data_IF_975861238019
#
_entry.id   IF_975861238019
#
_cell.length_a   1.000
_cell.length_b   1.000
_cell.length_c   1.000
_cell.angle_alpha   90.00
_cell.angle_beta   90.00
_cell.angle_gamma   90.00
#
_symmetry.space_group_name_H-M   'P 1'
#
loop_
_entity.id
_entity.type
_entity.pdbx_description
1 polymer ?
#
# COMPACT_ATOMS: atom_id res chain seq x y z
N UNK A 1 -22.73 -56.20 9.26
CA UNK A 1 -23.54 -56.03 10.75
C UNK A 1 -22.04 -56.51 12.00
N UNK A 2 -21.74 -55.57 12.69
CA UNK A 2 -20.65 -55.63 13.88
C UNK A 2 -21.67 -56.55 15.03
N UNK A 3 -20.16 -57.54 15.11
CA UNK A 3 -21.01 -58.69 16.12
C UNK A 3 -21.02 -58.27 17.63
N UNK A 4 -20.36 -56.74 17.82
CA UNK A 4 -20.07 -56.35 18.90
C UNK A 4 -21.44 -55.59 19.38
N UNK A 5 -22.72 -55.38 18.68
CA UNK A 5 -23.89 -54.58 19.40
C UNK A 5 -24.78 -55.28 19.58
N UNK A 6 -24.37 -56.38 20.52
CA UNK A 6 -24.81 -56.80 21.99
C UNK A 6 -25.50 -56.23 22.56
N UNK A 7 -26.64 -55.22 22.49
CA UNK A 7 -27.33 -55.08 23.31
C UNK A 7 -27.70 -56.08 24.80
N UNK A 8 -27.18 -55.29 25.77
CA UNK A 8 -27.28 -56.36 26.99
C UNK A 8 -29.00 -57.07 26.99
N UNK A 9 -29.27 -58.32 26.66
CA UNK A 9 -30.32 -59.10 26.37
C UNK A 9 -30.59 -58.94 28.37
N UNK A 10 -32.15 -58.05 28.11
CA UNK A 10 -32.25 -57.59 29.65
C UNK A 10 -33.04 -58.92 29.95
N UNK A 11 -32.43 -59.84 31.30
CA UNK A 11 -33.10 -61.30 31.74
C UNK A 11 -34.77 -60.77 32.00
N UNK A 12 -35.35 -61.89 31.63
CA UNK A 12 -36.52 -61.86 31.72
C UNK A 12 -37.08 -61.58 33.13
N UNK A 13 -35.88 -61.73 34.12
CA UNK A 13 -36.68 -61.50 35.31
C UNK A 13 -36.49 -60.23 35.61
N UNK A 14 -35.28 -59.54 35.27
CA UNK A 14 -35.15 -58.00 35.39
C UNK A 14 -36.10 -57.44 34.14
N UNK A 15 -36.65 -57.70 33.66
CA UNK A 15 -38.02 -57.67 32.71
C UNK A 15 -39.25 -57.64 33.86
N UNK A 16 -39.72 -58.78 34.61
CA UNK A 16 -40.38 -58.76 35.68
C UNK A 16 -40.49 -58.09 36.64
N UNK A 17 -38.86 -57.70 37.16
CA UNK A 17 -38.54 -57.01 38.19
C UNK A 17 -39.41 -55.44 38.08
N UNK A 18 -39.21 -54.60 36.61
CA UNK A 18 -39.34 -53.70 35.94
C UNK A 18 -41.10 -53.64 35.99
N UNK A 19 -41.66 -54.23 35.75
CA UNK A 19 -43.20 -54.17 35.01
C UNK A 19 -43.79 -54.19 36.82
N UNK A 20 -42.91 -55.07 37.93
CA UNK A 20 -43.43 -55.07 39.73
C UNK A 20 -43.64 -53.47 39.70
N UNK A 21 -42.15 -52.93 39.77
CA UNK A 21 -41.64 -51.49 39.95
C UNK A 21 -42.98 -50.38 39.12
N UNK A 22 -42.91 -51.19 38.02
CA UNK A 22 -44.31 -49.75 37.16
C UNK A 22 -45.39 -50.16 37.52
N UNK A 23 -45.75 -51.46 38.01
CA UNK A 23 -47.20 -51.79 39.12
C UNK A 23 -47.02 -51.31 40.30
N UNK A 24 -46.15 -50.54 40.54
CA UNK A 24 -46.05 -49.93 42.34
C UNK A 24 -46.25 -51.05 43.29
N UNK A 25 -46.11 -52.28 42.91
CA UNK A 25 -45.94 -53.43 43.62
C UNK A 25 -44.11 -54.19 44.81
N UNK A 26 -43.79 -53.12 43.75
CA UNK A 26 -42.12 -53.28 44.60
C UNK A 26 -42.02 -51.43 44.25
N UNK A 27 -41.18 -51.05 45.16
CA UNK A 27 -40.68 -49.74 44.61
C UNK A 27 -38.97 -49.52 44.57
N UNK A 28 -39.19 -48.73 43.75
CA UNK A 28 -37.36 -48.76 42.92
C UNK A 28 -36.45 -48.26 44.14
N UNK A 29 -36.65 -47.79 45.13
CA UNK A 29 -35.70 -47.57 46.92
C UNK A 29 -35.62 -48.77 47.48
N UNK A 30 -36.43 -49.59 47.40
CA UNK A 30 -36.48 -51.06 47.96
C UNK A 30 -35.52 -51.97 47.25
N UNK A 31 -35.18 -52.03 45.88
CA UNK A 31 -34.78 -52.60 44.85
C UNK A 31 -33.23 -52.40 45.59
N UNK A 32 -33.09 -51.07 45.56
CA UNK A 32 -32.01 -50.31 45.47
C UNK A 32 -31.18 -50.30 46.86
N UNK A 33 -31.67 -50.46 48.01
CA UNK A 33 -31.47 -50.99 48.79
C UNK A 33 -30.78 -52.25 49.58
N UNK A 34 -31.11 -52.95 48.88
CA UNK A 34 -30.39 -54.61 49.08
C UNK A 34 -29.17 -54.60 48.97
N UNK A 35 -28.47 -55.05 49.37
CA UNK A 35 -27.31 -54.60 50.02
C UNK A 35 -26.32 -55.99 48.83
N UNK A 36 -25.62 -55.69 47.65
CA UNK A 36 -25.19 -56.83 47.19
C UNK A 36 -24.04 -57.68 47.93
N UNK A 37 -24.64 -58.96 48.57
CA UNK A 37 -23.74 -59.72 49.17
C UNK A 37 -22.43 -60.12 48.05
N UNK A 38 -21.51 -59.93 48.67
CA UNK A 38 -19.94 -60.74 47.94
C UNK A 38 -19.96 -61.53 47.97
N UNK A 39 -20.87 -62.83 47.93
CA UNK A 39 -20.64 -64.20 48.89
C UNK A 39 -21.68 -64.67 47.09
N UNK A 40 -22.93 -64.42 46.74
CA UNK A 40 -24.31 -65.04 46.53
C UNK A 40 -23.15 -64.96 44.80
N UNK A 41 -22.46 -64.57 44.53
CA UNK A 41 -22.51 -64.55 42.81
C UNK A 41 -20.56 -65.18 42.66
N UNK A 42 -20.15 -65.99 41.44
CA UNK A 42 -19.01 -66.04 41.15
C UNK A 42 -17.97 -65.19 41.14
N UNK A 43 -16.69 -65.72 41.26
CA UNK A 43 -15.17 -64.67 41.36
C UNK A 43 -15.66 -63.89 39.53
N UNK A 44 -16.11 -64.95 38.61
CA UNK A 44 -16.21 -64.13 37.40
C UNK A 44 -16.88 -63.46 37.00
N UNK A 45 -18.04 -62.81 37.86
CA UNK A 45 -18.82 -61.78 37.69
C UNK A 45 -18.54 -60.75 38.18
N UNK A 46 -18.15 -60.90 39.77
CA UNK A 46 -17.93 -59.56 40.12
C UNK A 46 -16.41 -58.70 39.54
N UNK A 47 -15.55 -60.25 38.82
CA UNK A 47 -14.57 -59.06 38.07
C UNK A 47 -15.09 -58.80 37.08
N UNK A 48 -16.32 -59.36 36.20
CA UNK A 48 -16.80 -59.27 34.78
C UNK A 48 -17.76 -57.32 35.46
N UNK A 49 -18.36 -57.30 36.53
CA UNK A 49 -18.80 -56.20 37.11
C UNK A 49 -18.08 -55.02 37.38
N UNK A 50 -16.57 -55.25 38.17
CA UNK A 50 -15.02 -53.73 38.41
C UNK A 50 -15.34 -53.87 36.59
N UNK A 51 -14.97 -54.79 35.81
CA UNK A 51 -14.56 -54.48 34.21
C UNK A 51 -15.46 -53.52 33.80
N UNK A 52 -17.43 -53.39 33.99
CA UNK A 52 -17.98 -52.84 33.02
C UNK A 52 -18.18 -51.35 33.97
N UNK A 53 -17.89 -51.57 35.57
CA UNK A 53 -17.61 -50.02 36.26
C UNK A 53 -16.49 -49.52 35.54
N UNK A 54 -15.13 -49.73 35.50
CA UNK A 54 -14.37 -49.07 35.31
C UNK A 54 -14.20 -48.89 33.65
N UNK A 55 -14.68 -49.54 32.83
CA UNK A 55 -15.09 -49.26 31.19
C UNK A 55 -16.26 -48.19 31.36
N UNK A 56 -17.10 -47.88 32.17
CA UNK A 56 -18.28 -46.70 32.14
C UNK A 56 -17.57 -45.46 32.95
N UNK A 57 -16.04 -45.60 33.10
CA UNK A 57 -15.89 -44.61 34.37
C UNK A 57 -14.58 -44.00 32.91
N UNK A 58 -14.13 -45.29 32.41
CA UNK A 58 -12.78 -44.56 31.07
C UNK A 58 -14.10 -44.05 30.13
N UNK A 59 -14.89 -44.04 29.70
CA UNK A 59 -16.19 -43.71 28.46
C UNK A 59 -16.50 -42.19 29.26
N UNK A 60 -16.83 -42.12 30.45
CA UNK A 60 -17.32 -40.76 31.27
C UNK A 60 -16.19 -39.83 30.74
N UNK A 61 -15.08 -40.13 31.10
CA UNK A 61 -13.46 -39.67 31.06
C UNK A 61 -12.90 -39.26 29.30
N UNK A 62 -13.44 -40.12 28.48
CA UNK A 62 -13.37 -40.18 27.28
C UNK A 62 -14.05 -39.15 26.44
N UNK A 63 -15.70 -38.96 27.36
CA UNK A 63 -16.92 -37.83 26.99
C UNK A 63 -15.84 -36.84 27.26
N UNK A 64 -15.50 -36.65 28.67
CA UNK A 64 -15.06 -35.38 29.22
C UNK A 64 -13.89 -34.31 28.22
N UNK A 65 -13.08 -35.40 27.90
CA UNK A 65 -11.72 -35.02 26.72
C UNK A 65 -12.14 -34.37 26.02
N UNK A 66 -13.22 -35.09 25.24
CA UNK A 66 -14.20 -34.37 24.17
C UNK A 66 -14.56 -33.19 24.21
N UNK A 67 -15.13 -32.62 25.01
CA UNK A 67 -15.81 -31.91 25.51
C UNK A 67 -14.95 -30.67 25.46
N UNK A 68 -14.14 -30.38 26.38
CA UNK A 68 -12.93 -29.32 26.85
C UNK A 68 -11.96 -29.44 25.35
N UNK A 69 -11.73 -30.93 24.49
CA UNK A 69 -11.28 -30.52 23.26
C UNK A 69 -12.24 -29.48 22.02
N UNK A 70 -13.31 -29.88 22.48
CA UNK A 70 -14.38 -28.57 21.38
C UNK A 70 -14.25 -27.71 21.90
N UNK A 71 -14.15 -27.46 23.48
CA UNK A 71 -14.31 -26.09 23.87
C UNK A 71 -12.86 -25.32 23.35
N UNK A 72 -11.85 -25.71 23.42
CA UNK A 72 -10.31 -25.45 23.19
C UNK A 72 -10.85 -25.13 21.32
N UNK A 73 -11.10 -25.84 20.94
CA UNK A 73 -11.11 -25.35 19.46
C UNK A 73 -12.43 -24.38 19.29
N UNK A 74 -13.36 -24.28 19.89
CA UNK A 74 -14.20 -23.07 19.21
C UNK A 74 -13.75 -22.08 20.30
N UNK A 75 -12.74 -21.78 21.37
CA UNK A 75 -12.24 -20.81 22.01
C UNK A 75 -12.08 -19.55 21.05
N UNK A 76 -11.43 -19.87 20.26
CA UNK A 76 -11.38 -18.49 19.20
C UNK A 76 -12.78 -17.68 18.76
N UNK A 77 -13.57 -18.17 18.86
CA UNK A 77 -15.13 -17.98 18.32
C UNK A 77 -16.06 -17.39 19.59
N UNK A 78 -15.70 -18.41 20.27
CA UNK A 78 -16.61 -18.48 21.49
C UNK A 78 -16.32 -17.64 22.94
N UNK A 79 -14.60 -17.21 23.04
CA UNK A 79 -14.46 -16.39 24.40
C UNK A 79 -14.04 -15.08 23.94
N UNK A 80 -15.00 -13.73 24.65
CA UNK A 80 -14.44 -12.92 24.89
C UNK A 80 -13.02 -12.35 24.46
N UNK A 81 -12.44 -12.46 25.13
CA UNK A 81 -10.61 -12.19 24.94
C UNK A 81 -10.55 -11.91 23.39
N UNK A 82 -10.25 -13.33 22.50
CA UNK A 82 -10.42 -13.76 21.19
C UNK A 82 -11.08 -12.60 20.40
N UNK A 83 -12.69 -12.79 20.70
CA UNK A 83 -13.54 -12.08 20.06
C UNK A 83 -13.52 -10.30 19.84
N UNK A 84 -13.16 -10.16 21.09
CA UNK A 84 -12.50 -8.30 21.06
C UNK A 84 -11.34 -8.40 20.36
N UNK A 85 -10.53 -9.12 20.39
CA UNK A 85 -8.86 -9.37 19.46
C UNK A 85 -9.91 -8.47 17.95
N UNK A 86 -10.33 -9.43 17.62
CA UNK A 86 -10.81 -9.38 16.25
C UNK A 86 -11.29 -8.81 16.03
N UNK A 87 -12.75 -7.85 16.35
CA UNK A 87 -13.50 -6.79 16.33
C UNK A 87 -12.30 -5.12 16.34
N UNK A 88 -11.24 -5.24 17.31
CA UNK A 88 -10.57 -4.09 17.21
C UNK A 88 -9.17 -4.09 15.92
N UNK A 89 -8.91 -5.17 15.41
CA UNK A 89 -8.50 -5.71 14.54
C UNK A 89 -9.32 -4.68 12.92
N UNK A 90 -10.66 -5.50 13.34
CA UNK A 90 -11.70 -5.19 11.89
C UNK A 90 -12.04 -3.35 12.16
N UNK A 91 -12.38 -3.38 13.48
CA UNK A 91 -12.55 -1.66 13.68
C UNK A 91 -11.24 -1.06 13.10
N UNK A 92 -9.99 -1.04 13.39
CA UNK A 92 -8.80 -0.35 12.90
C UNK A 92 -8.63 -0.35 11.31
N UNK A 93 -8.78 -1.42 10.86
CA UNK A 93 -9.16 -1.44 9.26
C UNK A 93 -10.20 -0.45 8.64
N UNK A 94 -11.64 -0.76 9.24
CA UNK A 94 -12.73 0.13 8.90
C UNK A 94 -12.41 1.45 8.91
N UNK A 95 -12.09 1.71 10.38
CA UNK A 95 -11.09 3.69 10.41
C UNK A 95 -10.29 4.17 9.39
N UNK A 96 -9.53 3.18 9.52
CA UNK A 96 -8.47 3.17 7.77
C UNK A 96 -9.07 3.65 6.83
N UNK A 97 -10.16 2.65 6.35
CA UNK A 97 -10.64 2.85 5.28
C UNK A 97 -11.75 4.05 5.28
N UNK A 98 -12.41 4.21 6.39
CA UNK A 98 -13.29 5.65 6.33
C UNK A 98 -12.23 6.97 6.26
N UNK A 99 -10.84 6.82 6.78
CA UNK A 99 -9.85 7.96 6.56
C UNK A 99 -9.25 7.98 5.24
N UNK A 100 -9.06 6.80 4.97
CA UNK A 100 -9.29 7.25 2.87
C UNK A 100 -9.63 7.60 2.11
N UNK A 101 -11.26 7.54 2.21
CA UNK A 101 -12.73 7.65 1.74
C UNK A 101 -12.61 9.18 1.97
N UNK A 102 -12.34 9.94 2.91
CA UNK A 102 -12.40 11.29 3.18
C UNK A 102 -11.75 11.82 2.41
N UNK A 103 -10.54 11.39 2.52
CA UNK A 103 -9.17 11.90 2.27
C UNK A 103 -9.44 11.82 0.22
N UNK A 104 -9.74 10.74 -0.10
CA UNK A 104 -10.51 10.78 -1.91
C UNK A 104 -11.34 11.90 -2.01
N UNK A 105 -12.01 11.73 -1.20
CA UNK A 105 -13.72 13.02 -1.03
C UNK A 105 -12.85 14.20 -1.02
N UNK A 106 -12.62 14.62 -0.27
CA UNK A 106 -11.27 15.99 -0.04
C UNK A 106 -10.61 16.25 -1.44
N UNK A 107 -9.68 15.35 -1.74
CA UNK A 107 -9.08 15.72 -2.84
C UNK A 107 -9.70 15.32 -4.20
N UNK A 108 -10.60 14.68 -3.98
CA UNK A 108 -11.71 15.13 -5.35
C UNK A 108 -12.32 16.22 -5.34
N UNK A 109 -12.62 16.90 -4.17
CA UNK A 109 -13.43 18.45 -4.21
C UNK A 109 -12.32 18.93 -4.65
N UNK A 110 -11.19 19.04 -3.92
CA UNK A 110 -10.34 20.01 -4.70
C UNK A 110 -9.89 19.93 -5.72
N UNK A 111 -9.77 18.83 -6.53
CA UNK A 111 -9.61 19.04 -8.17
C UNK A 111 -10.79 19.17 -8.97
N UNK A 112 -12.08 19.02 -8.61
CA UNK A 112 -13.14 19.21 -8.95
C UNK A 112 -13.51 21.00 -8.35
N UNK A 113 -12.86 21.35 -8.16
CA UNK A 113 -13.46 22.92 -7.71
C UNK A 113 -12.33 23.77 -9.15
N UNK A 114 -13.09 24.10 -9.93
CA UNK A 114 -12.40 24.60 -11.05
C UNK A 114 -11.17 25.33 -10.91
N UNK A 115 -10.34 25.50 -11.40
CA UNK A 115 -9.04 26.11 -11.64
C UNK A 115 -9.67 27.74 -11.64
N UNK A 116 -10.58 27.97 -12.47
CA UNK A 116 -11.07 29.34 -12.44
C UNK A 116 -11.23 30.35 -11.08
N UNK A 117 -11.10 29.68 -9.96
CA UNK A 117 -10.97 30.44 -8.30
C UNK A 117 -10.04 31.23 -8.59
N UNK A 118 -9.11 30.79 -9.41
CA UNK A 118 -7.93 31.73 -9.23
C UNK A 118 -7.93 33.02 -10.24
N UNK A 119 -9.32 33.39 -11.02
CA UNK A 119 -9.35 34.44 -11.44
C UNK A 119 -9.77 34.99 -10.22
N UNK A 120 -9.33 36.49 -9.81
CA UNK A 120 -9.97 37.26 -8.95
C UNK A 120 -11.48 37.95 -10.29
N UNK A 121 -12.62 37.55 -8.71
CA UNK A 121 -13.95 37.77 -9.17
C UNK A 121 -13.88 39.19 -10.07
N UNK A 122 -13.78 39.33 -11.75
CA UNK A 122 -14.23 40.80 -11.75
C UNK A 122 -15.25 40.90 -12.31
N UNK A 123 -16.10 42.11 -11.92
CA UNK A 123 -17.20 42.73 -11.87
C UNK A 123 -17.54 42.36 -13.42
N UNK A 124 -18.73 42.55 -13.82
CA UNK A 124 -19.28 42.38 -15.37
C UNK A 124 -19.18 43.73 -16.17
N UNK A 125 -19.06 44.66 -15.37
CA UNK A 125 -18.59 45.83 -16.01
C UNK A 125 -16.88 46.39 -16.35
N UNK A 126 -16.12 45.25 -15.64
CA UNK A 126 -15.05 45.53 -16.24
C UNK A 126 -14.15 44.68 -16.91
N UNK A 127 -15.52 43.64 -17.32
CA UNK A 127 -14.41 42.64 -18.07
C UNK A 127 -14.15 43.20 -19.70
N UNK A 128 -15.01 43.86 -20.23
CA UNK A 128 -14.50 44.86 -21.19
C UNK A 128 -13.17 45.86 -21.41
N UNK A 129 -13.39 46.47 -20.42
CA UNK A 129 -11.95 47.14 -20.07
C UNK A 129 -10.46 45.95 -19.75
N UNK A 130 -10.85 44.50 -19.17
CA UNK A 130 -9.73 43.64 -19.26
C UNK A 130 -9.58 43.07 -19.95
N UNK A 131 -10.19 42.85 -20.64
CA UNK A 131 -10.23 42.21 -22.21
C UNK A 131 -9.49 42.99 -23.42
N UNK A 132 -9.54 44.35 -23.35
CA UNK A 132 -8.57 45.47 -23.98
C UNK A 132 -7.32 45.73 -23.61
N UNK A 133 -6.93 45.55 -22.12
CA UNK A 133 -5.95 45.65 -21.22
C UNK A 133 -5.04 44.43 -21.48
N UNK A 134 -5.53 43.21 -21.71
CA UNK A 134 -5.01 41.65 -22.17
C UNK A 134 -4.11 41.62 -23.25
N UNK A 135 -5.50 42.10 -24.48
CA UNK A 135 -5.11 42.34 -25.83
C UNK A 135 -3.75 44.05 -26.07
N UNK A 136 -3.90 44.13 -25.66
CA UNK A 136 -2.63 45.59 -25.50
C UNK A 136 -1.79 44.86 -25.11
N UNK A 137 -1.50 43.66 -23.74
CA UNK A 137 -0.33 43.24 -23.06
C UNK A 137 -0.08 41.93 -23.92
N UNK A 138 -0.55 41.60 -24.71
CA UNK A 138 -0.04 40.43 -25.98
C UNK A 138 0.47 41.21 -26.74
N UNK A 139 0.28 42.39 -27.17
CA UNK A 139 0.64 43.03 -28.42
C UNK A 139 2.06 43.65 -27.79
N UNK A 140 2.05 44.26 -26.95
CA UNK A 140 3.19 44.76 -26.18
C UNK A 140 4.23 43.93 -26.04
N UNK A 141 4.22 42.62 -25.51
CA UNK A 141 4.95 41.46 -25.34
C UNK A 141 5.44 41.14 -26.59
N UNK A 142 4.73 40.84 -27.62
CA UNK A 142 5.02 40.64 -29.03
C UNK A 142 6.25 41.59 -29.82
N UNK A 143 5.72 43.06 -29.30
CA UNK A 143 6.69 43.80 -29.99
C UNK A 143 7.69 44.05 -29.40
N UNK A 144 7.51 43.83 -27.91
CA UNK A 144 8.93 43.72 -26.97
C UNK A 144 10.08 42.70 -27.42
N UNK A 145 9.25 41.19 -27.70
CA UNK A 145 10.05 39.91 -27.92
C UNK A 145 10.82 40.53 -29.60
N UNK A 146 10.11 41.31 -30.44
CA UNK A 146 10.81 41.79 -31.88
C UNK A 146 11.62 42.51 -31.61
N UNK A 147 11.52 43.48 -30.85
CA UNK A 147 12.91 44.70 -30.59
C UNK A 147 13.82 43.66 -29.91
N UNK A 148 13.56 43.03 -29.06
CA UNK A 148 15.04 42.39 -28.61
C UNK A 148 15.54 41.04 -29.98
N UNK A 149 14.75 40.81 -30.43
CA UNK A 149 15.38 40.02 -31.42
C UNK A 149 15.89 40.92 -32.75
N UNK A 150 15.57 42.00 -32.78
CA UNK A 150 16.04 43.00 -33.81
C UNK A 150 18.02 43.42 -33.40
N UNK A 151 17.65 43.77 -31.88
CA UNK A 151 18.95 44.29 -31.28
C UNK A 151 20.00 43.43 -31.24
N UNK A 152 19.54 41.54 -30.93
CA UNK A 152 20.20 40.99 -30.67
C UNK A 152 20.80 40.31 -32.25
N UNK A 153 20.14 40.85 -33.58
CA UNK A 153 20.20 40.62 -34.92
C UNK A 153 21.26 41.77 -35.92
N UNK A 154 20.85 42.77 -34.87
CA UNK A 154 22.37 43.49 -35.43
C UNK A 154 23.42 43.10 -35.34
N UNK A 155 24.21 42.96 -36.32
CA UNK A 155 25.70 42.85 -36.62
C UNK A 155 26.36 44.05 -35.34
N UNK A 156 27.31 42.54 -34.17
CA UNK A 156 27.75 43.44 -32.77
C UNK A 156 28.79 44.45 -34.14
N UNK A 157 28.69 45.51 -33.63
CA UNK A 157 29.22 46.48 -34.14
C UNK A 157 30.70 46.43 -33.88
N UNK A 158 30.92 46.16 -32.59
CA UNK A 158 32.14 45.46 -31.42
C UNK A 158 33.05 44.80 -33.11
N UNK A 159 32.25 43.60 -33.25
CA UNK A 159 32.94 42.39 -33.81
C UNK A 159 33.69 42.56 -35.20
N UNK A 160 32.64 44.15 -35.83
CA UNK A 160 33.04 44.91 -37.22
C UNK A 160 34.18 45.67 -37.09
N UNK A 161 34.11 46.07 -35.81
CA UNK A 161 35.21 46.93 -35.49
C UNK A 161 36.45 46.24 -35.35
N UNK A 162 36.60 45.35 -34.43
CA UNK A 162 37.50 44.30 -33.98
C UNK A 162 38.43 43.81 -35.39
N UNK A 163 37.34 43.52 -36.26
CA UNK A 163 37.94 42.97 -37.32
C UNK A 163 38.76 43.70 -38.13
N UNK A 164 38.07 45.38 -38.48
CA UNK A 164 38.58 46.45 -39.14
C UNK A 164 39.86 46.60 -38.48
N UNK A 165 39.88 46.67 -37.02
CA UNK A 165 41.60 47.43 -36.37
C UNK A 165 42.34 45.91 -36.77
N UNK A 166 41.90 44.71 -36.60
CA UNK A 166 43.10 43.90 -37.02
C UNK A 166 43.50 43.68 -38.64
N UNK A 167 42.61 44.19 -39.54
CA UNK A 167 42.79 44.16 -41.24
C UNK A 167 44.17 45.32 -40.88
N UNK A 168 43.55 46.59 -40.35
CA UNK A 168 44.83 47.88 -40.41
C UNK A 168 46.13 47.41 -40.16
N UNK A 169 45.85 46.54 -38.41
CA UNK A 169 47.09 46.43 -38.16
C UNK A 169 47.96 45.25 -39.04
N UNK A 170 47.24 44.71 -40.07
CA UNK A 170 48.01 43.99 -40.94
C UNK A 170 48.24 44.57 -41.54
N UNK A 171 47.94 45.46 -42.21
CA UNK A 171 47.95 46.40 -43.76
C UNK A 171 49.71 47.38 -42.92
N UNK A 172 49.19 47.71 -42.25
CA UNK A 172 50.54 48.56 -41.21
C UNK A 172 51.57 47.58 -41.41
N UNK A 173 51.26 46.33 -41.23
CA UNK A 173 52.94 45.39 -41.20
C UNK A 173 53.04 45.45 -42.65
N UNK A 174 52.39 45.07 -43.77
CA UNK A 174 52.46 44.98 -45.01
C UNK A 174 53.00 46.55 -46.17
N UNK A 175 52.26 47.41 -45.24
CA UNK A 175 53.26 48.64 -45.63
C UNK A 175 55.14 49.00 -44.72
N UNK A 176 54.93 48.23 -43.96
CA UNK A 176 56.55 48.48 -42.88
C UNK A 176 57.47 47.27 -43.62
N UNK A 177 56.79 46.12 -44.10
CA UNK A 177 57.91 45.32 -44.65
C UNK A 177 58.08 46.11 -46.55
N UNK A 178 56.59 46.58 -47.16
CA UNK A 178 57.17 47.34 -48.44
C UNK A 178 58.44 48.71 -48.02
N UNK A 179 58.22 48.84 -47.15
CA UNK A 179 59.08 49.76 -46.68
C UNK A 179 60.67 49.66 -46.97
N UNK A 180 60.96 48.16 -45.82
CA UNK A 180 61.95 47.34 -46.00
C UNK A 180 62.47 47.12 -47.25
N UNK A 181 61.13 46.56 -48.37
CA UNK A 181 62.15 45.95 -49.57
C UNK A 181 62.42 47.11 -50.53
N UNK A 182 61.71 48.40 -50.58
CA UNK A 182 61.95 49.94 -51.30
C UNK A 182 63.14 50.32 -50.73
N UNK A 183 63.75 50.24 -49.50
CA UNK A 183 65.19 50.47 -49.25
C UNK A 183 66.33 50.04 -49.46
N UNK A 184 65.76 48.36 -49.73
CA UNK A 184 66.80 47.20 -50.07
C UNK A 184 66.76 47.26 -51.59
N UNK A 185 66.06 47.94 -52.85
CA UNK A 185 65.95 47.78 -53.79
C UNK A 185 66.73 49.26 -54.27
N UNK A 186 66.53 50.10 -53.27
CA UNK A 186 67.01 51.23 -53.74
C UNK A 186 68.98 51.52 -53.24
N UNK A 187 68.95 50.50 -51.99
CA UNK A 187 70.77 50.21 -51.65
C UNK A 187 71.15 49.44 -53.33
N UNK A 188 70.69 48.44 -53.51
CA UNK A 188 70.59 47.33 -54.60
C UNK A 188 70.81 48.32 -56.17
N UNK A 189 70.22 49.19 -56.46
CA UNK A 189 70.76 50.20 -57.56
C UNK A 189 71.38 50.79 -57.18
N UNK A 190 71.69 51.86 -55.94
CA UNK A 190 73.44 52.76 -55.91
C UNK A 190 74.33 51.45 -55.61
N UNK A 191 74.25 50.47 -55.29
CA UNK A 191 75.44 49.54 -55.66
C UNK A 191 75.93 49.42 -57.34
N UNK A 192 74.67 49.04 -58.54
CA UNK A 192 74.90 48.81 -59.59
C UNK A 192 75.56 50.11 -60.13
N UNK A 193 74.72 50.99 -59.68
CA UNK A 193 75.29 52.38 -60.26
C UNK A 193 76.78 52.78 -59.55
N UNK A 194 77.20 52.53 -59.09
CA UNK A 194 78.62 52.38 -58.01
C UNK A 194 79.90 51.43 -58.80
N UNK A 195 79.22 50.40 -59.60
CA UNK A 195 79.93 49.23 -60.26
C UNK A 195 79.69 49.88 -61.43
N UNK A 196 79.13 50.52 -62.38
CA UNK A 196 79.72 50.90 -63.57
C UNK A 196 79.31 52.30 -63.80
N UNK A 197 80.30 52.81 -63.91
CA UNK A 197 80.45 54.73 -64.16
C UNK A 197 79.70 54.47 -65.43
#
# INVERSE_FOLDING_TARGET
MNPWDSKPSTSSAAQVLAACVSARVLSQDTLDSIPNDTNVFSEYLQQAEQIASMTKEIDQKCLEMELLQLEKEGAEFTHPFYLDQKIKQVQKFTTHLQEMLREQRCLRQRLMKPLCQQNLPIEANFHRYVVELLDKAVHFIGNLESSVQIARSVPNVGQSIESLENGLAQLLTLVTEFEEVSEEVLHWRNLQASLFP
#
